data_IF_429870824924
#
_entry.id   IF_429870824924
#
_cell.length_a   1.000
_cell.length_b   1.000
_cell.length_c   1.000
_cell.angle_alpha   90.00
_cell.angle_beta   90.00
_cell.angle_gamma   90.00
#
_symmetry.space_group_name_H-M   'P 1'
#
loop_
_entity.id
_entity.type
_entity.pdbx_description
1 polymer ?
#
# COMPACT_ATOMS: atom_id res chain seq x y z
N UNK A 1 -11.40 -6.23 -34.68
CA UNK A 1 -12.32 -5.53 -34.07
C UNK A 1 -12.90 -6.24 -32.37
N UNK A 2 -13.00 -7.59 -32.68
CA UNK A 2 -13.43 -8.26 -31.31
C UNK A 2 -11.94 -8.26 -30.48
N UNK A 3 -11.34 -8.43 -31.03
CA UNK A 3 -9.49 -8.55 -30.21
C UNK A 3 -9.21 -7.44 -29.22
N UNK A 4 -9.78 -6.02 -30.09
CA UNK A 4 -10.05 -4.62 -29.22
C UNK A 4 -10.54 -4.71 -27.94
N UNK A 5 -11.74 -5.53 -28.27
CA UNK A 5 -12.79 -5.37 -27.20
C UNK A 5 -12.15 -6.33 -25.77
N UNK A 6 -12.08 -7.46 -26.20
CA UNK A 6 -10.98 -8.33 -24.99
C UNK A 6 -9.83 -7.57 -24.55
N UNK A 7 -9.30 -7.08 -25.24
CA UNK A 7 -7.89 -6.94 -24.66
C UNK A 7 -8.77 -5.37 -23.51
N UNK A 8 -9.68 -4.10 -23.86
CA UNK A 8 -9.65 -3.00 -23.20
C UNK A 8 -10.49 -3.52 -21.69
N UNK A 9 -11.49 -4.94 -21.67
CA UNK A 9 -11.82 -5.71 -20.47
C UNK A 9 -10.42 -6.37 -19.96
N UNK A 10 -9.29 -6.77 -20.39
CA UNK A 10 -8.36 -6.93 -19.48
C UNK A 10 -7.82 -5.99 -19.09
N UNK A 11 -7.56 -5.00 -19.62
CA UNK A 11 -6.97 -3.61 -18.09
C UNK A 11 -7.75 -3.07 -17.51
N UNK A 12 -9.58 -3.26 -17.60
CA UNK A 12 -10.09 -2.57 -16.70
C UNK A 12 -9.87 -3.50 -15.49
N UNK A 13 -9.62 -4.73 -16.08
CA UNK A 13 -9.54 -5.82 -15.05
C UNK A 13 -8.47 -5.28 -14.13
N UNK A 14 -6.91 -4.98 -14.30
CA UNK A 14 -5.63 -4.47 -14.31
C UNK A 14 -6.05 -3.26 -12.96
N UNK A 15 -6.96 -2.45 -13.63
CA UNK A 15 -7.41 -1.18 -12.90
C UNK A 15 -7.69 -1.35 -11.54
N UNK A 16 -8.34 -2.27 -11.19
CA UNK A 16 -8.81 -3.07 -10.15
C UNK A 16 -8.36 -3.17 -8.81
N UNK A 17 -6.85 -3.22 -9.08
CA UNK A 17 -5.93 -3.65 -7.73
C UNK A 17 -6.28 -2.49 -6.57
N UNK A 18 -6.18 -2.64 -5.43
CA UNK A 18 -6.44 -2.05 -4.74
C UNK A 18 -5.20 -2.16 -3.15
N UNK A 19 -5.25 -1.46 -2.66
CA UNK A 19 -4.06 -1.31 -1.38
C UNK A 19 -5.03 -1.50 0.21
N UNK A 20 -6.06 -2.36 -0.15
CA UNK A 20 -5.97 -3.32 1.62
C UNK A 20 -5.14 -3.82 2.02
N UNK A 21 -5.14 -3.50 3.48
CA UNK A 21 -4.22 -3.24 3.88
C UNK A 21 -4.53 -4.29 5.97
N UNK A 22 -3.52 -5.83 5.96
CA UNK A 22 -3.77 -6.23 6.93
C UNK A 22 -2.57 -5.97 7.91
N UNK A 23 -2.73 -5.78 9.00
CA UNK A 23 -1.41 -5.44 10.38
C UNK A 23 -1.35 -6.24 11.17
N UNK A 24 -0.64 -7.83 10.70
CA UNK A 24 -0.01 -8.92 11.09
C UNK A 24 0.64 -8.71 12.60
N UNK A 25 0.93 -9.64 13.38
CA UNK A 25 0.96 -9.25 14.92
C UNK A 25 2.12 -10.41 14.77
N UNK A 26 2.93 -10.87 14.02
CA UNK A 26 4.24 -11.27 13.86
C UNK A 26 4.57 -11.18 12.49
N UNK A 27 5.92 -10.98 12.71
CA UNK A 27 6.81 -10.48 11.36
C UNK A 27 7.04 -11.60 10.74
N UNK A 28 7.01 -13.38 10.53
CA UNK A 28 6.84 -14.16 9.61
C UNK A 28 5.51 -14.20 9.14
N UNK A 29 4.14 -13.40 9.39
CA UNK A 29 2.88 -13.56 8.81
C UNK A 29 2.88 -12.92 7.71
N UNK A 30 4.26 -11.84 7.55
CA UNK A 30 4.01 -10.87 6.89
C UNK A 30 4.39 -10.11 5.20
N UNK A 31 3.81 -9.83 4.55
CA UNK A 31 4.87 -9.94 3.22
C UNK A 31 5.87 -8.40 3.53
N UNK A 32 5.77 -7.85 3.91
CA UNK A 32 6.54 -6.52 3.95
C UNK A 32 6.60 -6.34 5.94
N UNK A 33 7.81 -6.00 5.75
CA UNK A 33 7.82 -5.05 7.56
C UNK A 33 7.89 -3.29 7.57
N UNK A 34 7.34 -2.84 8.10
CA UNK A 34 6.95 -1.19 7.88
C UNK A 34 7.05 -0.80 9.10
N UNK A 35 8.91 0.55 9.24
CA UNK A 35 8.30 1.50 10.05
C UNK A 35 7.60 2.80 9.99
N UNK A 36 7.03 3.48 10.94
CA UNK A 36 6.77 4.63 10.73
C UNK A 36 7.27 5.29 11.12
N UNK A 37 7.74 6.54 10.44
CA UNK A 37 8.46 7.89 10.92
C UNK A 37 7.65 9.14 10.85
N UNK A 38 8.51 9.80 11.45
CA UNK A 38 7.54 10.99 11.95
C UNK A 38 8.13 12.65 11.14
N UNK A 39 8.80 12.47 10.25
CA UNK A 39 8.70 13.44 9.09
C UNK A 39 8.58 12.70 7.80
N UNK A 40 8.10 13.81 7.42
CA UNK A 40 7.98 12.83 5.69
C UNK A 40 9.77 12.88 4.97
N UNK A 41 10.44 13.70 5.06
CA UNK A 41 11.11 13.32 4.18
C UNK A 41 11.99 12.23 4.26
N UNK A 42 11.81 11.29 5.63
CA UNK A 42 12.73 10.22 5.81
C UNK A 42 11.95 9.12 5.25
N UNK A 43 10.02 9.13 4.29
CA UNK A 43 9.46 8.15 4.18
C UNK A 43 10.18 8.11 2.50
N UNK A 44 9.33 6.55 2.44
CA UNK A 44 9.92 6.00 1.29
C UNK A 44 8.38 5.92 0.73
N UNK A 45 7.37 5.79 1.37
CA UNK A 45 5.71 6.43 0.93
C UNK A 45 5.12 7.37 1.68
N UNK A 46 4.75 8.40 1.13
CA UNK A 46 3.54 9.01 1.94
C UNK A 46 2.16 8.18 2.19
N UNK A 47 1.87 8.17 3.26
CA UNK A 47 0.67 6.94 3.57
C UNK A 47 -0.80 7.56 3.54
N UNK A 48 -2.07 7.90 3.03
CA UNK A 48 -3.35 8.19 3.29
C UNK A 48 -4.09 7.28 3.96
N UNK A 49 -4.50 7.37 5.31
CA UNK A 49 -5.28 6.15 5.48
C UNK A 49 -6.62 6.21 5.46
N UNK A 50 -7.49 6.17 4.37
CA UNK A 50 -8.80 6.22 4.52
C UNK A 50 -9.63 4.77 5.00
N UNK A 51 -11.26 5.62 5.42
CA UNK A 51 -11.72 4.56 5.96
C UNK A 51 -13.04 4.34 5.03
N UNK A 52 -12.54 4.77 3.66
CA UNK A 52 -13.40 4.10 2.37
C UNK A 52 -12.46 2.93 1.73
N UNK A 53 -13.23 1.70 1.37
CA UNK A 53 -12.46 0.73 1.08
C UNK A 53 -12.60 0.96 -0.70
N UNK A 54 -13.04 1.73 -1.39
CA UNK A 54 -13.26 1.65 -2.75
C UNK A 54 -12.09 3.10 -2.60
N UNK A 55 -11.91 3.57 -2.07
CA UNK A 55 -10.93 4.76 -2.45
C UNK A 55 -9.06 4.05 -2.15
N UNK A 56 -9.25 3.24 -1.77
CA UNK A 56 -7.56 2.50 -1.36
C UNK A 56 -7.47 1.62 -2.91
N UNK A 57 -7.58 2.58 -4.12
CA UNK A 57 -7.03 2.02 -5.09
C UNK A 57 -5.80 2.47 -6.18
N UNK A 58 -5.00 1.85 -6.66
CA UNK A 58 -3.83 1.51 -7.39
C UNK A 58 -2.72 1.47 -5.93
N UNK A 59 -1.54 1.96 -6.63
CA UNK A 59 -0.17 1.75 -5.59
C UNK A 59 0.39 3.34 -5.95
N UNK A 60 -0.45 4.14 -4.63
CA UNK A 60 -0.13 5.42 -4.97
C UNK A 60 -0.03 6.22 -3.15
N UNK A 61 -0.05 5.24 -1.73
CA UNK A 61 -0.19 5.60 -0.89
C UNK A 61 -1.77 5.37 -0.21
N UNK A 62 -2.93 5.19 -0.50
CA UNK A 62 -3.66 5.21 -0.29
C UNK A 62 -4.52 3.84 0.16
N UNK A 63 -4.03 3.60 1.55
CA UNK A 63 -4.59 2.48 2.49
C UNK A 63 -5.89 2.45 2.72
N UNK A 64 -6.54 1.20 2.94
CA UNK A 64 -7.16 0.53 3.77
C UNK A 64 -7.25 -0.19 4.80
N UNK A 65 -7.31 -0.11 6.04
CA UNK A 65 -6.85 -1.13 6.76
C UNK A 65 -8.13 -1.94 7.32
N UNK A 66 -8.08 -3.46 6.79
CA UNK A 66 -9.05 -3.94 7.12
C UNK A 66 -8.34 -5.31 8.33
N UNK A 67 -9.48 -5.61 9.36
CA UNK A 67 -9.04 -6.61 9.89
C UNK A 67 -9.00 -8.29 9.80
N UNK A 68 -9.49 -8.48 8.33
CA UNK A 68 -9.12 -10.15 8.01
C UNK A 68 -8.36 -9.85 6.84
N UNK A 69 -7.48 -10.74 7.25
CA UNK A 69 -6.06 -10.97 6.38
C UNK A 69 -6.60 -11.37 5.30
N UNK A 70 -7.58 -12.37 5.13
CA UNK A 70 -7.95 -12.89 3.92
C UNK A 70 -8.57 -12.14 2.69
N UNK A 71 -9.24 -10.37 3.21
CA UNK A 71 -9.22 -9.48 2.22
C UNK A 71 -7.98 -8.43 1.93
N UNK A 72 -7.15 -8.70 2.77
CA UNK A 72 -6.08 -7.82 2.44
C UNK A 72 -5.42 -8.19 1.67
N UNK A 73 -4.66 -6.80 -0.12
CA UNK A 73 -3.86 -7.26 -0.62
C UNK A 73 -2.54 -7.38 -0.42
N UNK A 74 -1.78 -6.28 0.45
CA UNK A 74 -0.74 -6.91 1.75
C UNK A 74 -0.83 -7.24 2.93
N UNK A 75 -0.14 -7.96 4.08
CA UNK A 75 0.17 -7.90 5.02
C UNK A 75 1.15 -7.56 5.10
N UNK A 76 1.12 -6.39 6.38
CA UNK A 76 2.23 -5.54 6.70
C UNK A 76 2.65 -6.18 8.58
N UNK A 77 3.87 -5.91 9.38
CA UNK A 77 4.25 -5.96 10.15
C UNK A 77 5.02 -4.78 10.60
N UNK A 78 4.10 -4.03 11.55
CA UNK A 78 5.39 -2.84 12.06
C UNK A 78 5.99 -3.05 12.80
N UNK A 79 7.51 -2.21 12.62
CA UNK A 79 8.82 -2.50 13.13
C UNK A 79 9.20 -1.29 14.13
N UNK A 80 9.83 -1.79 15.41
CA UNK A 80 9.77 -0.53 16.20
C UNK A 80 11.24 0.70 15.47
N UNK A 81 11.81 -0.15 14.87
CA UNK A 81 13.23 1.02 13.97
C UNK A 81 13.41 0.74 12.78
N UNK A 82 13.72 1.43 12.07
CA UNK A 82 13.52 1.52 10.54
C UNK A 82 14.85 0.87 10.21
N UNK A 83 15.68 0.44 10.54
CA UNK A 83 16.39 -0.64 9.93
C UNK A 83 16.48 -1.74 9.79
N UNK A 84 15.25 -1.99 10.77
CA UNK A 84 14.60 -3.48 10.73
C UNK A 84 13.14 -3.48 9.30
N UNK A 85 12.93 -2.25 8.85
CA UNK A 85 12.24 -2.52 8.03
C UNK A 85 12.63 -2.68 6.51
N UNK A 86 11.37 -3.31 5.77
CA UNK A 86 11.34 -3.08 4.72
C UNK A 86 11.18 -1.36 4.03
N UNK A 87 10.29 -0.88 4.25
CA UNK A 87 9.52 0.28 3.89
C UNK A 87 9.42 1.04 4.95
N UNK A 88 9.90 2.33 5.18
CA UNK A 88 9.47 3.72 5.56
C UNK A 88 8.20 4.32 5.20
N UNK A 89 6.84 4.62 6.23
CA UNK A 89 6.11 5.06 5.54
C UNK A 89 5.91 6.85 6.55
N UNK A 90 4.82 7.57 6.22
CA UNK A 90 4.84 8.56 7.05
C UNK A 90 3.60 8.56 6.55
N UNK A 91 2.76 8.38 7.77
CA UNK A 91 0.83 8.71 7.22
C UNK A 91 0.96 10.69 7.42
N UNK A 92 0.05 10.48 6.42
CA UNK A 92 -0.57 12.10 6.43
C UNK A 92 -2.10 12.10 6.28
N UNK A 93 -2.87 13.03 6.94
CA UNK A 93 -4.10 13.56 7.12
C UNK A 93 -4.99 13.59 6.00
N UNK A 94 -4.03 14.34 4.94
CA UNK A 94 -4.27 15.27 3.33
C UNK A 94 -3.71 13.85 2.05
N UNK A 95 -4.42 13.52 1.56
CA UNK A 95 -5.15 13.09 0.58
C UNK A 95 -3.98 13.24 -0.81
N UNK A 96 -3.99 14.24 -1.03
CA UNK A 96 -3.17 14.96 -2.09
C UNK A 96 -1.90 14.50 -1.46
N UNK A 97 -1.19 14.32 -0.77
CA UNK A 97 0.07 14.38 -0.49
C UNK A 97 0.82 12.95 -0.62
N UNK A 98 -0.60 12.17 -0.56
CA UNK A 98 0.11 10.29 -0.64
C UNK A 98 0.49 9.96 -1.68
N UNK A 99 1.57 9.43 -1.22
CA UNK A 99 2.22 8.95 -2.73
C UNK A 99 4.14 8.85 -2.28
N UNK A 100 4.51 8.15 -3.40
CA UNK A 100 6.48 7.71 -3.54
C UNK A 100 7.05 8.63 -3.46
N UNK A 101 7.84 8.56 -2.30
CA UNK A 101 9.20 9.28 -2.25
C UNK A 101 10.30 8.72 -2.63
N UNK A 102 10.05 7.09 -2.80
CA UNK A 102 11.49 6.28 -2.89
C UNK A 102 10.65 5.28 -4.01
N UNK A 103 10.61 5.56 -5.50
CA UNK A 103 9.76 4.93 -6.41
C UNK A 103 11.16 3.37 -6.34
N UNK A 104 11.69 3.07 -5.70
CA UNK A 104 12.75 2.22 -6.14
C UNK A 104 12.35 0.96 -4.71
N UNK A 105 11.25 1.45 -4.53
CA UNK A 105 10.78 0.48 -3.41
C UNK A 105 9.30 0.12 -3.94
N UNK A 106 9.06 1.10 -5.01
CA UNK A 106 7.36 0.77 -5.21
C UNK A 106 7.04 -0.82 -5.95
N UNK A 107 7.76 -1.38 -6.03
CA UNK A 107 7.48 -2.99 -5.95
C UNK A 107 7.01 -4.04 -4.86
N UNK A 108 7.81 -3.40 -4.05
CA UNK A 108 7.17 -4.01 -2.71
C UNK A 108 5.57 -4.39 -2.19
N UNK A 109 5.05 -3.22 -3.31
CA UNK A 109 3.27 -3.24 -2.82
C UNK A 109 2.44 -3.44 -4.14
N UNK A 110 3.19 -4.10 -5.15
CA UNK A 110 2.65 -4.58 -6.23
C UNK A 110 1.88 -5.96 -5.41
#
# INVERSE_FOLDING_TARGET
MKLSTTLLMMLCAVAAYGQKIYSTDAGYKADIKVAVVNQEYKADLIVYRTNQEYRATGNEGKWFFTDKPYRADKKIFFVDHEYQADLKVYFTDKEYRAGWKNNAKKYLLY
#
